data_IF_667674498819
#
_entry.id   IF_667674498819
#
_cell.length_a   1.000
_cell.length_b   1.000
_cell.length_c   1.000
_cell.angle_alpha   90.00
_cell.angle_beta   90.00
_cell.angle_gamma   90.00
#
_symmetry.space_group_name_H-M   'P 1'
#
loop_
_entity.id
_entity.type
_entity.pdbx_description
1 polymer ?
#
# COMPACT_ATOMS: atom_id res chain seq x y z
N UNK A 1 22.16 -46.30 -70.96
CA UNK A 1 21.64 -44.84 -71.36
C UNK A 1 19.92 -45.06 -71.46
N UNK A 2 19.49 -43.84 -70.80
CA UNK A 2 19.81 -42.45 -70.20
C UNK A 2 18.40 -42.19 -69.89
N UNK A 3 18.28 -41.20 -69.24
CA UNK A 3 17.18 -41.08 -67.58
C UNK A 3 16.25 -40.21 -68.69
N UNK A 4 14.92 -40.25 -67.75
CA UNK A 4 14.01 -39.33 -67.86
C UNK A 4 14.21 -38.19 -66.58
N UNK A 5 13.50 -36.82 -67.43
CA UNK A 5 14.06 -36.06 -66.61
C UNK A 5 11.95 -35.44 -66.93
N UNK A 6 11.98 -35.36 -65.79
CA UNK A 6 10.42 -34.12 -65.26
C UNK A 6 10.85 -32.69 -64.74
N UNK A 7 10.84 -31.71 -65.26
CA UNK A 7 11.12 -30.45 -64.42
C UNK A 7 10.71 -29.31 -65.68
N UNK A 8 9.51 -28.22 -65.20
CA UNK A 8 9.04 -27.72 -63.93
C UNK A 8 8.12 -26.98 -64.62
N UNK A 9 6.42 -26.78 -63.50
CA UNK A 9 5.78 -26.07 -64.30
C UNK A 9 5.38 -25.62 -62.69
N UNK A 10 5.83 -24.32 -62.37
CA UNK A 10 5.50 -23.34 -61.43
C UNK A 10 4.09 -22.69 -61.54
N UNK A 11 3.12 -22.98 -61.08
CA UNK A 11 2.02 -22.22 -60.43
C UNK A 11 1.09 -22.51 -59.37
N UNK A 12 1.62 -21.09 -58.41
CA UNK A 12 0.71 -20.68 -57.26
C UNK A 12 0.06 -21.55 -56.47
N UNK A 13 0.24 -21.98 -55.56
CA UNK A 13 -0.34 -22.57 -54.34
C UNK A 13 -0.60 -21.30 -53.76
N UNK A 14 -1.50 -20.43 -53.53
CA UNK A 14 -1.22 -20.00 -51.36
C UNK A 14 -1.64 -20.91 -50.48
N UNK A 15 -0.40 -20.92 -50.24
CA UNK A 15 -0.60 -21.53 -48.81
C UNK A 15 -0.36 -20.24 -47.82
N UNK A 16 -1.77 -20.26 -46.87
CA UNK A 16 -1.93 -19.50 -46.23
C UNK A 16 -0.89 -20.05 -45.19
N UNK A 17 0.15 -19.57 -44.81
CA UNK A 17 1.06 -20.09 -43.30
C UNK A 17 -0.31 -19.47 -41.96
N UNK A 18 -0.85 -20.29 -41.93
CA UNK A 18 -1.31 -20.57 -40.50
C UNK A 18 0.06 -20.16 -39.74
N UNK A 19 0.91 -19.05 -39.40
CA UNK A 19 1.20 -18.88 -38.06
C UNK A 19 1.00 -19.40 -36.50
N UNK A 20 0.84 -20.51 -36.49
CA UNK A 20 0.26 -21.40 -35.27
C UNK A 20 1.91 -21.36 -34.22
N UNK A 21 1.53 -19.59 -33.91
CA UNK A 21 2.19 -19.56 -32.68
C UNK A 21 2.05 -20.40 -31.86
N UNK A 22 2.84 -21.22 -31.54
CA UNK A 22 2.49 -22.75 -30.54
C UNK A 22 2.54 -22.05 -29.09
N UNK A 23 1.51 -21.68 -28.46
CA UNK A 23 1.74 -21.25 -26.86
C UNK A 23 1.58 -22.60 -26.31
N UNK A 24 3.02 -23.11 -26.57
CA UNK A 24 2.87 -24.45 -25.41
C UNK A 24 3.22 -24.10 -24.14
N UNK A 25 2.03 -24.39 -23.11
CA UNK A 25 2.05 -24.39 -21.93
C UNK A 25 4.04 -24.17 -21.86
N UNK A 26 4.27 -23.81 -20.52
CA UNK A 26 5.66 -23.43 -19.98
C UNK A 26 5.41 -24.93 -18.84
N UNK A 27 5.66 -25.79 -19.91
CA UNK A 27 5.68 -27.07 -18.87
C UNK A 27 7.17 -27.27 -18.39
N UNK A 28 7.62 -26.28 -17.18
CA UNK A 28 8.65 -26.48 -16.89
C UNK A 28 8.36 -24.91 -15.68
N UNK A 29 7.25 -25.09 -14.59
CA UNK A 29 7.36 -24.33 -13.46
C UNK A 29 5.78 -24.17 -12.78
N UNK A 30 4.84 -24.74 -13.20
CA UNK A 30 3.64 -24.59 -12.45
C UNK A 30 3.65 -25.34 -11.40
N UNK A 31 4.45 -26.23 -11.01
CA UNK A 31 4.18 -27.27 -10.22
C UNK A 31 5.72 -27.28 -9.08
N UNK A 32 5.94 -26.33 -9.03
CA UNK A 32 7.40 -26.16 -7.78
C UNK A 32 7.50 -24.84 -7.19
N UNK A 33 6.73 -24.31 -7.34
CA UNK A 33 6.40 -23.34 -6.36
C UNK A 33 5.73 -23.82 -5.12
N UNK A 34 6.32 -23.73 -3.68
CA UNK A 34 5.89 -24.65 -2.61
C UNK A 34 4.61 -23.44 -2.07
N UNK A 35 4.50 -22.63 -1.99
CA UNK A 35 3.38 -21.58 -2.03
C UNK A 35 2.94 -21.45 -3.46
N UNK A 36 1.51 -21.53 -3.37
CA UNK A 36 0.44 -20.79 -4.71
C UNK A 36 0.30 -19.49 -4.45
N UNK A 37 0.10 -18.91 -5.51
CA UNK A 37 -0.27 -17.63 -5.85
C UNK A 37 -1.87 -17.33 -4.83
N UNK A 38 -3.11 -18.53 -4.39
CA UNK A 38 -4.15 -18.38 -3.92
C UNK A 38 -3.74 -18.58 -2.07
N UNK A 39 -2.69 -19.43 -2.31
CA UNK A 39 -2.43 -19.57 -0.72
C UNK A 39 -1.46 -18.22 -0.20
N UNK A 40 -0.60 -17.85 -1.21
CA UNK A 40 0.19 -15.95 -0.62
C UNK A 40 -1.11 -15.02 -0.72
N UNK A 41 -1.93 -15.13 -1.45
CA UNK A 41 -3.02 -14.13 -1.17
C UNK A 41 -3.70 -14.25 -0.14
N UNK A 42 -4.22 -15.09 0.39
CA UNK A 42 -4.77 -15.60 1.75
C UNK A 42 -3.87 -15.45 2.90
N UNK A 43 -2.80 -15.87 2.73
CA UNK A 43 -1.82 -15.20 4.07
C UNK A 43 -1.68 -13.85 4.03
N UNK A 44 -1.33 -13.03 2.93
CA UNK A 44 -1.36 -11.65 2.84
C UNK A 44 -2.66 -10.67 3.73
N UNK A 45 -4.59 -11.55 3.56
CA UNK A 45 -5.47 -11.28 3.85
C UNK A 45 -5.34 -10.91 6.03
N UNK A 46 -4.59 -12.47 6.21
CA UNK A 46 -4.42 -13.23 7.46
C UNK A 46 -3.78 -11.81 8.03
N UNK A 47 -2.45 -11.40 7.29
CA UNK A 47 -1.43 -11.08 8.05
C UNK A 47 -1.34 -9.49 8.09
N UNK A 48 -2.69 -9.29 7.01
CA UNK A 48 -2.68 -7.66 7.08
C UNK A 48 -4.01 -7.21 8.32
N UNK A 49 -4.75 -8.47 8.13
CA UNK A 49 -5.92 -8.01 9.30
C UNK A 49 -5.10 -7.94 10.65
N UNK A 50 -4.15 -9.11 11.00
CA UNK A 50 -3.69 -8.47 11.94
C UNK A 50 -2.66 -7.24 11.99
N UNK A 51 -1.86 -7.22 11.00
CA UNK A 51 -1.53 -5.92 11.20
C UNK A 51 -2.18 -4.97 11.45
N UNK A 52 -3.22 -4.47 10.94
CA UNK A 52 -4.69 -3.57 11.00
C UNK A 52 -4.98 -3.24 12.77
N UNK A 53 -5.16 -4.61 13.38
CA UNK A 53 -5.05 -4.73 14.53
C UNK A 53 -4.47 -4.07 15.92
N UNK A 54 -3.24 -4.26 15.27
CA UNK A 54 -2.25 -4.08 16.16
C UNK A 54 -1.34 -2.32 15.74
N UNK A 55 -1.69 -1.91 14.81
CA UNK A 55 -1.09 -0.54 14.77
C UNK A 55 -2.23 0.56 14.58
N UNK A 56 -1.57 2.07 14.57
CA UNK A 56 -2.10 2.74 14.42
C UNK A 56 -2.13 3.54 13.20
N UNK A 57 -3.24 3.70 12.33
CA UNK A 57 -3.48 4.01 10.77
C UNK A 57 -3.28 5.59 10.48
N UNK A 58 -3.16 5.78 9.59
CA UNK A 58 -3.53 7.13 9.26
C UNK A 58 -4.70 7.02 8.39
N UNK A 59 -5.85 7.84 8.80
CA UNK A 59 -6.81 8.10 8.72
C UNK A 59 -7.53 9.10 7.85
N UNK A 60 -6.77 9.73 6.71
CA UNK A 60 -7.03 11.13 5.74
C UNK A 60 -6.80 10.19 4.58
N UNK A 61 -8.63 10.70 4.27
CA UNK A 61 -9.12 9.92 2.66
C UNK A 61 -8.12 10.54 1.57
N UNK A 62 -7.67 11.51 1.75
CA UNK A 62 -6.91 12.23 0.41
C UNK A 62 -5.35 11.36 0.51
N UNK A 63 -4.71 11.11 1.69
CA UNK A 63 -3.61 10.72 1.72
C UNK A 63 -3.73 9.13 0.83
N UNK A 64 -4.57 8.47 1.45
CA UNK A 64 -5.14 7.18 0.93
C UNK A 64 -5.11 7.35 -0.27
N UNK A 65 -6.40 7.80 -0.85
CA UNK A 65 -6.75 8.11 -2.53
C UNK A 65 -5.00 8.33 -3.09
N UNK A 66 -4.40 9.03 -2.72
CA UNK A 66 -2.97 9.39 -3.14
C UNK A 66 -2.24 8.38 -3.29
N UNK A 67 -2.17 7.24 -1.96
CA UNK A 67 -1.04 6.37 -2.47
C UNK A 67 -2.31 5.45 -3.20
N UNK A 68 -2.91 4.83 -3.17
CA UNK A 68 -4.03 4.02 -3.71
C UNK A 68 -3.29 4.17 -4.96
N UNK A 69 -3.81 5.64 -5.68
CA UNK A 69 -3.45 5.90 -7.16
C UNK A 69 -2.61 6.03 -7.43
N UNK A 70 -1.38 6.39 -6.53
CA UNK A 70 -0.11 6.05 -7.60
C UNK A 70 0.51 5.22 -7.40
N UNK A 71 0.10 4.12 -6.29
CA UNK A 71 0.87 2.37 -6.64
C UNK A 71 0.02 1.92 -7.58
N UNK A 72 -1.04 2.23 -8.14
CA UNK A 72 -2.05 1.53 -9.54
C UNK A 72 -1.14 2.19 -10.48
N UNK A 73 -1.04 3.38 -10.98
CA UNK A 73 -0.20 3.91 -11.45
C UNK A 73 1.48 3.32 -11.91
N UNK A 74 2.03 2.59 -11.00
CA UNK A 74 3.04 2.08 -11.10
C UNK A 74 2.82 0.48 -11.39
N UNK A 75 1.82 -0.26 -10.63
CA UNK A 75 1.65 -1.32 -11.13
C UNK A 75 1.09 -1.83 -12.15
N UNK A 76 0.58 -0.58 -12.80
CA UNK A 76 -0.23 -1.01 -14.47
C UNK A 76 1.24 -1.32 -15.30
N UNK A 77 2.12 -0.46 -14.98
CA UNK A 77 3.21 -0.70 -16.14
C UNK A 77 4.23 -1.42 -16.04
N UNK A 78 3.90 -1.60 -14.09
CA UNK A 78 5.12 -3.05 -13.69
C UNK A 78 5.02 -4.15 -14.20
N UNK A 79 6.04 -4.93 -13.79
CA UNK A 79 6.12 -6.96 -14.17
C UNK A 79 5.11 -7.33 -13.63
N UNK A 80 4.63 -6.69 -11.99
CA UNK A 80 2.99 -7.55 -11.31
C UNK A 80 2.24 -7.69 -12.00
N UNK A 81 1.82 -9.27 -11.95
CA UNK A 81 0.96 -10.07 -12.36
C UNK A 81 -0.46 -9.82 -11.83
N UNK A 82 0.10 -10.22 -10.42
CA UNK A 82 -1.65 -9.82 -9.51
C UNK A 82 -1.74 -8.74 -8.98
N UNK A 83 -2.88 -8.09 -9.62
CA UNK A 83 -3.12 -6.76 -8.98
C UNK A 83 -4.31 -6.77 -8.18
N UNK A 84 -4.28 -7.76 -7.30
CA UNK A 84 -4.96 -7.25 -6.30
C UNK A 84 -4.21 -6.90 -4.64
N UNK A 85 -3.65 -5.58 -4.91
CA UNK A 85 -3.37 -4.40 -4.37
C UNK A 85 -4.53 -3.95 -3.45
N UNK A 86 -3.57 -4.24 -1.85
CA UNK A 86 -4.28 -3.53 -0.80
C UNK A 86 -3.25 -2.81 0.26
N UNK A 87 -3.85 -1.99 0.66
CA UNK A 87 -2.97 -0.45 1.25
C UNK A 87 -3.44 -0.71 2.51
N UNK A 88 -2.24 -0.37 3.17
CA UNK A 88 -1.89 0.22 5.16
C UNK A 88 -1.72 1.26 4.91
N UNK A 89 -1.95 2.41 5.30
CA UNK A 89 -1.07 3.75 5.84
C UNK A 89 -0.94 4.24 7.18
N UNK A 90 0.78 3.32 7.84
CA UNK A 90 0.67 3.46 9.10
C UNK A 90 1.00 5.40 9.23
N UNK A 91 0.50 5.18 10.62
CA UNK A 91 0.86 6.25 11.47
C UNK A 91 2.00 6.69 12.29
N UNK A 92 3.46 6.28 11.39
CA UNK A 92 4.87 6.54 11.90
C UNK A 92 5.47 7.52 11.28
N UNK A 93 6.16 8.49 11.85
CA UNK A 93 7.37 9.27 11.52
C UNK A 93 8.45 8.49 10.97
N UNK A 94 8.77 7.34 11.26
CA UNK A 94 9.96 6.40 10.31
C UNK A 94 9.74 6.55 8.88
N UNK A 95 10.74 6.61 8.27
CA UNK A 95 10.85 5.72 6.91
C UNK A 95 10.63 4.76 7.03
N UNK A 96 9.53 4.53 6.38
CA UNK A 96 9.59 2.53 6.09
C UNK A 96 8.30 2.95 4.79
N UNK A 97 8.63 1.64 3.85
CA UNK A 97 7.59 1.61 3.14
C UNK A 97 7.92 -0.36 2.99
N UNK A 98 6.53 -1.30 2.67
CA UNK A 98 6.98 -2.56 2.40
C UNK A 98 5.62 -3.09 1.33
N UNK A 99 6.19 -4.27 0.33
CA UNK A 99 5.18 -5.25 0.19
C UNK A 99 5.52 -6.43 0.62
N UNK A 100 3.91 -7.29 1.33
CA UNK A 100 3.79 -8.27 1.70
C UNK A 100 3.15 -9.05 0.84
N UNK A 101 2.95 -10.67 1.30
CA UNK A 101 2.44 -11.77 0.34
C UNK A 101 1.05 -10.94 -0.15
N UNK A 102 0.76 -11.58 -1.13
CA UNK A 102 -1.10 -11.53 -1.18
C UNK A 102 -1.30 -10.21 -1.94
N UNK A 103 -0.23 -9.10 -2.23
CA UNK A 103 -0.46 -7.92 -2.75
C UNK A 103 -0.65 -6.77 -1.85
N UNK A 104 0.27 -6.55 -0.54
CA UNK A 104 -0.32 -6.16 0.57
C UNK A 104 0.89 -4.86 0.32
N UNK A 105 0.40 -3.98 0.48
CA UNK A 105 1.11 -2.35 0.80
C UNK A 105 1.25 -1.48 1.47
N UNK A 106 2.35 -1.94 2.47
CA UNK A 106 2.11 -0.80 3.80
C UNK A 106 3.31 0.78 3.09
N UNK A 107 2.23 1.58 3.60
CA UNK A 107 3.64 3.33 3.85
C UNK A 107 3.58 3.56 5.08
N UNK A 108 4.57 3.69 5.73
CA UNK A 108 4.76 4.90 6.77
C UNK A 108 4.43 6.34 6.43
N UNK A 109 3.57 7.33 7.37
CA UNK A 109 3.51 8.47 7.16
C UNK A 109 5.16 9.44 6.65
N UNK A 110 5.64 8.50 7.89
CA UNK A 110 7.24 9.09 7.38
C UNK A 110 7.94 8.90 6.20
N UNK A 111 7.98 8.13 5.34
CA UNK A 111 8.33 8.16 3.42
C UNK A 111 7.52 9.76 3.35
N UNK A 112 6.42 10.10 3.08
CA UNK A 112 6.06 11.88 2.74
C UNK A 112 7.20 12.54 3.22
N UNK A 113 7.77 12.39 4.81
CA UNK A 113 8.56 13.40 5.66
C UNK A 113 9.95 13.23 4.41
N UNK A 114 10.02 12.49 4.01
CA UNK A 114 11.72 12.04 3.81
C UNK A 114 11.83 12.63 2.06
N UNK A 115 11.03 11.29 1.57
CA UNK A 115 11.00 11.93 0.09
C UNK A 115 10.77 13.52 -0.66
N UNK A 116 11.88 13.94 -1.32
CA UNK A 116 11.47 15.11 -1.60
C UNK A 116 10.50 15.77 -2.61
N UNK A 117 10.05 14.70 -3.51
CA UNK A 117 9.82 14.49 -4.86
C UNK A 117 8.92 13.21 -4.69
N UNK A 118 7.91 13.78 -5.58
CA UNK A 118 7.27 12.37 -6.08
C UNK A 118 7.91 11.24 -6.57
N UNK A 119 8.94 11.52 -7.60
CA UNK A 119 9.97 10.20 -8.10
C UNK A 119 10.70 9.96 -7.39
N UNK A 120 11.11 10.39 -6.01
CA UNK A 120 12.11 9.79 -4.96
C UNK A 120 10.88 8.81 -4.31
N UNK A 121 9.52 9.80 -3.70
CA UNK A 121 8.61 8.31 -3.30
C UNK A 121 8.08 7.30 -4.12
N UNK A 122 8.02 7.46 -5.67
CA UNK A 122 7.75 6.48 -6.48
C UNK A 122 8.79 5.21 -6.16
N UNK A 123 9.70 5.92 -6.01
CA UNK A 123 11.14 4.64 -6.44
C UNK A 123 10.97 3.80 -5.64
N UNK A 124 10.61 4.16 -4.10
CA UNK A 124 10.23 3.16 -3.21
C UNK A 124 9.37 2.35 -3.22
N UNK A 125 7.81 2.94 -3.84
CA UNK A 125 6.81 1.71 -4.36
C UNK A 125 7.12 1.23 -5.42
N UNK A 126 7.87 1.41 -6.03
CA UNK A 126 8.08 0.84 -8.06
C UNK A 126 9.19 -0.59 -6.80
N UNK A 127 10.09 -0.10 -6.27
CA UNK A 127 11.19 -1.29 -5.74
C UNK A 127 10.33 -1.99 -4.37
N UNK A 128 9.14 -1.78 -4.17
CA UNK A 128 8.37 -2.54 -3.16
C UNK A 128 7.59 -3.75 -4.29
N UNK A 129 7.35 -2.44 -5.54
CA UNK A 129 6.31 -3.65 -6.54
C UNK A 129 7.33 -4.61 -7.16
N UNK A 130 8.47 -4.29 -6.98
CA UNK A 130 9.32 -5.38 -7.80
C UNK A 130 9.44 -6.55 -6.98
N UNK A 131 9.54 -6.08 -5.43
CA UNK A 131 9.36 -7.89 -4.35
C UNK A 131 8.05 -8.25 -4.80
N UNK A 132 7.14 -8.07 -4.84
CA UNK A 132 5.99 -8.59 -5.27
C UNK A 132 5.65 -9.05 -6.65
N UNK A 133 6.08 -8.83 -7.51
CA UNK A 133 6.24 -9.21 -9.02
C UNK A 133 7.08 -10.25 -8.94
N UNK A 134 8.47 -10.04 -8.33
CA UNK A 134 9.84 -11.41 -8.26
C UNK A 134 9.09 -12.26 -6.93
N UNK A 135 8.24 -12.33 -6.43
CA UNK A 135 7.87 -13.00 -5.08
C UNK A 135 8.27 -13.53 -4.39
N UNK A 136 9.46 -12.42 -4.26
CA UNK A 136 10.73 -12.72 -3.57
C UNK A 136 10.33 -13.08 -1.93
N UNK A 137 9.13 -13.66 -1.59
CA UNK A 137 8.71 -14.07 -0.34
C UNK A 137 8.57 -15.32 -0.64
N UNK A 138 7.94 -15.57 -1.69
CA UNK A 138 7.42 -17.28 -1.84
C UNK A 138 8.76 -18.01 -2.35
N UNK A 139 9.43 -17.47 -3.04
CA UNK A 139 11.15 -17.59 -3.39
C UNK A 139 12.15 -17.95 -1.64
N UNK A 140 12.01 -17.07 -0.95
CA UNK A 140 12.13 -17.13 0.45
C UNK A 140 12.15 -18.09 1.35
N UNK A 141 10.80 -18.39 0.93
CA UNK A 141 10.01 -19.37 1.86
C UNK A 141 10.82 -20.90 1.44
N UNK A 142 10.49 -20.92 0.10
CA UNK A 142 11.10 -22.04 -0.94
C UNK A 142 12.42 -22.49 -0.81
N UNK A 143 13.30 -21.44 -0.58
CA UNK A 143 14.79 -21.17 -0.08
C UNK A 143 15.27 -21.81 1.35
N UNK A 144 14.64 -21.37 2.03
CA UNK A 144 14.74 -21.64 3.79
C UNK A 144 14.13 -23.41 3.71
N UNK A 145 13.11 -23.57 3.25
CA UNK A 145 12.72 -25.14 3.41
C UNK A 145 13.82 -26.20 2.55
N UNK A 146 14.23 -25.58 1.08
CA UNK A 146 15.53 -26.44 0.82
C UNK A 146 16.34 -26.44 1.66
N UNK A 147 17.00 -24.72 2.64
CA UNK A 147 18.19 -25.25 3.52
C UNK A 147 17.73 -26.33 4.63
N UNK A 148 16.34 -26.46 5.14
CA UNK A 148 16.27 -27.23 6.29
C UNK A 148 16.52 -28.83 5.81
N UNK A 149 16.84 -29.67 5.21
CA UNK A 149 17.02 -30.70 4.74
C UNK A 149 18.57 -30.83 4.96
N UNK A 150 19.80 -30.30 4.61
CA UNK A 150 20.91 -30.22 4.53
C UNK A 150 21.39 -29.38 6.04
N UNK A 151 20.52 -28.63 6.58
CA UNK A 151 20.71 -28.31 7.94
C UNK A 151 20.62 -29.43 9.03
N UNK A 152 19.67 -30.26 8.71
CA UNK A 152 19.29 -31.75 9.19
C UNK A 152 20.31 -32.42 9.18
N UNK A 153 20.83 -32.95 8.24
CA UNK A 153 21.76 -33.80 7.97
C UNK A 153 23.05 -33.60 8.31
N UNK A 154 23.34 -31.65 8.02
CA UNK A 154 24.70 -31.38 8.87
C UNK A 154 24.44 -31.63 10.39
N UNK A 155 23.66 -31.25 10.97
CA UNK A 155 23.33 -31.60 12.41
C UNK A 155 23.15 -32.60 13.30
N UNK A 156 22.63 -33.85 12.34
CA UNK A 156 22.62 -35.57 12.51
C UNK A 156 24.35 -35.52 12.32
N UNK A 157 25.52 -35.01 10.98
CA UNK A 157 26.64 -35.47 11.31
C UNK A 157 27.57 -35.48 12.54
N UNK A 158 26.96 -34.05 12.76
CA UNK A 158 27.92 -33.24 14.23
C UNK A 158 27.48 -33.90 14.80
N UNK A 159 25.94 -34.50 15.28
CA UNK A 159 26.06 -35.22 16.47
C UNK A 159 26.74 -36.74 16.44
N UNK A 160 26.72 -37.29 15.81
CA UNK A 160 27.90 -38.64 15.19
C UNK A 160 29.09 -38.49 15.56
N UNK A 161 29.49 -37.37 14.56
CA UNK A 161 30.87 -37.00 15.38
C UNK A 161 31.35 -36.69 16.61
N UNK A 162 30.45 -35.96 17.43
CA UNK A 162 30.78 -35.74 18.96
C UNK A 162 30.35 -36.79 19.28
N UNK A 163 29.05 -37.73 19.26
CA UNK A 163 29.70 -39.51 19.84
C UNK A 163 30.30 -40.60 19.76
N UNK A 164 31.50 -39.94 18.74
CA UNK A 164 32.80 -40.50 17.68
C UNK A 164 33.93 -40.02 18.43
N UNK A 165 33.70 -39.22 19.45
CA UNK A 165 34.84 -38.70 20.56
C UNK A 165 35.52 -37.14 19.99
N UNK A 166 34.83 -36.85 19.35
CA UNK A 166 34.99 -35.52 18.38
C UNK A 166 34.55 -34.42 19.02
N UNK A 167 34.15 -34.46 20.47
CA UNK A 167 33.10 -33.68 21.43
C UNK A 167 33.29 -32.02 20.48
N UNK A 168 34.44 -31.19 20.57
CA UNK A 168 34.62 -30.07 20.23
C UNK A 168 34.62 -29.76 18.44
N UNK A 169 34.91 -30.51 18.02
CA UNK A 169 34.46 -30.75 16.67
C UNK A 169 33.29 -31.06 15.78
N UNK A 170 32.49 -32.05 16.81
CA UNK A 170 31.31 -32.11 16.00
C UNK A 170 30.70 -30.62 16.56
N UNK A 171 30.73 -30.20 17.59
CA UNK A 171 30.37 -28.81 18.17
C UNK A 171 30.79 -27.58 17.14
N UNK A 172 31.99 -27.28 16.59
CA UNK A 172 32.65 -26.49 15.95
C UNK A 172 31.83 -26.89 14.62
N UNK A 173 31.19 -28.38 14.23
CA UNK A 173 30.65 -28.78 12.79
C UNK A 173 29.15 -28.07 12.86
N UNK A 174 28.68 -28.07 13.86
CA UNK A 174 27.16 -27.67 13.95
C UNK A 174 27.27 -26.31 13.94
N UNK A 175 27.79 -25.11 14.98
CA UNK A 175 28.33 -23.91 14.71
C UNK A 175 28.67 -23.19 13.49
N UNK A 176 29.48 -24.18 12.26
CA UNK A 176 29.78 -23.84 11.03
C UNK A 176 28.45 -23.70 10.17
N UNK A 177 27.50 -24.80 10.49
CA UNK A 177 26.61 -24.93 9.39
C UNK A 177 25.32 -24.07 9.73
N UNK A 178 25.20 -23.25 11.22
CA UNK A 178 24.76 -22.56 11.26
C UNK A 178 24.94 -21.19 11.02
N UNK A 179 26.32 -20.93 10.95
CA UNK A 179 27.00 -19.55 10.19
C UNK A 179 26.92 -19.56 8.58
N UNK A 180 26.94 -20.65 7.77
CA UNK A 180 26.77 -20.62 6.69
C UNK A 180 25.25 -20.65 6.05
N UNK A 181 24.54 -21.40 6.86
CA UNK A 181 23.25 -20.93 6.59
C UNK A 181 22.41 -19.44 6.83
N UNK A 182 23.22 -18.76 7.72
CA UNK A 182 22.44 -17.05 7.70
C UNK A 182 23.80 -16.62 6.76
N UNK A 183 25.16 -17.01 6.50
CA UNK A 183 25.85 -16.07 5.39
C UNK A 183 24.65 -16.63 4.09
N UNK A 184 24.37 -17.31 3.66
CA UNK A 184 23.22 -17.51 2.72
C UNK A 184 22.12 -17.02 2.69
N UNK A 185 21.63 -17.10 3.78
CA UNK A 185 19.84 -16.15 3.51
C UNK A 185 20.49 -14.84 3.95
N UNK A 186 21.21 -14.08 4.07
CA UNK A 186 21.85 -12.84 3.66
C UNK A 186 22.30 -12.59 2.42
N UNK A 187 22.82 -13.66 1.94
CA UNK A 187 23.16 -13.07 0.37
C UNK A 187 22.06 -13.64 -0.49
N UNK A 188 21.25 -14.41 -0.43
CA UNK A 188 19.95 -14.39 -0.94
C UNK A 188 18.73 -13.03 -1.00
N UNK A 189 19.02 -12.46 0.16
CA UNK A 189 18.24 -11.36 0.84
C UNK A 189 19.48 -10.25 -0.10
N UNK A 190 20.39 -10.28 -0.02
CA UNK A 190 21.15 -9.45 -1.27
C UNK A 190 20.85 -8.79 -2.26
N UNK A 191 20.87 -10.62 -3.00
CA UNK A 191 20.21 -10.85 -4.81
C UNK A 191 18.59 -10.26 -4.81
N UNK A 192 17.68 -10.24 -4.08
CA UNK A 192 16.40 -9.99 -4.38
C UNK A 192 16.65 -8.37 -4.19
N UNK A 193 17.23 -7.90 -2.90
CA UNK A 193 17.76 -6.57 -3.23
C UNK A 193 18.01 -5.55 -4.43
N UNK A 194 18.85 -6.22 -5.05
CA UNK A 194 19.78 -5.89 -6.45
C UNK A 194 19.04 -6.23 -7.58
N UNK A 195 18.25 -7.25 -7.47
CA UNK A 195 16.55 -7.52 -8.27
C UNK A 195 15.95 -6.60 -8.29
N UNK A 196 15.58 -6.38 -7.33
CA UNK A 196 14.28 -5.81 -6.91
C UNK A 196 15.04 -3.89 -7.35
N UNK A 197 15.94 -3.67 -7.07
CA UNK A 197 16.62 -2.24 -7.68
C UNK A 197 16.47 -2.11 -9.10
N UNK A 198 17.04 -2.71 -10.21
CA UNK A 198 17.06 -3.26 -11.23
C UNK A 198 15.54 -3.14 -11.44
N UNK A 199 14.37 -3.88 -11.07
CA UNK A 199 13.20 -4.37 -11.86
C UNK A 199 12.22 -2.81 -11.18
N UNK A 200 12.90 -1.93 -10.27
CA UNK A 200 12.26 -0.92 -9.73
C UNK A 200 12.52 0.06 -10.66
N UNK A 201 13.73 0.07 -11.00
CA UNK A 201 14.24 1.08 -11.92
C UNK A 201 13.33 1.37 -13.63
N UNK A 202 13.33 -0.09 -14.24
CA UNK A 202 12.37 -0.19 -14.87
C UNK A 202 10.80 0.36 -15.14
N UNK A 203 10.45 -0.10 -13.97
CA UNK A 203 9.11 0.00 -13.54
C UNK A 203 8.63 1.78 -13.25
N UNK A 204 9.81 2.34 -12.75
CA UNK A 204 9.66 3.87 -12.50
C UNK A 204 9.79 4.56 -13.58
N UNK A 205 10.77 3.98 -14.38
CA UNK A 205 10.66 4.68 -15.95
C UNK A 205 9.56 4.48 -17.07
N UNK A 206 9.10 3.12 -17.05
CA UNK A 206 7.72 2.79 -17.26
C UNK A 206 6.73 3.40 -17.03
N UNK A 207 6.39 3.91 -15.67
CA UNK A 207 5.37 4.84 -15.05
C UNK A 207 5.61 6.90 -15.55
N UNK A 208 6.85 6.66 -16.13
CA UNK A 208 6.78 8.11 -16.76
C UNK A 208 8.13 8.95 -15.43
N UNK A 209 8.37 8.14 -14.67
CA UNK A 209 9.37 9.05 -13.52
C UNK A 209 10.96 8.93 -14.00
N UNK A 210 11.31 10.20 -13.52
CA UNK A 210 12.88 9.91 -13.48
C UNK A 210 13.52 8.99 -12.73
N UNK A 211 14.23 7.48 -13.48
CA UNK A 211 15.06 6.83 -12.88
C UNK A 211 16.05 7.19 -11.97
N UNK A 212 16.98 8.02 -11.86
CA UNK A 212 17.70 8.86 -11.12
C UNK A 212 16.88 9.24 -9.24
N UNK A 213 15.99 9.38 -9.57
CA UNK A 213 15.03 9.98 -8.01
C UNK A 213 15.49 8.43 -7.63
N UNK A 214 15.78 7.38 -7.48
CA UNK A 214 15.81 6.01 -6.92
C UNK A 214 17.23 5.97 -6.26
N UNK A 215 18.57 6.22 -6.90
CA UNK A 215 19.97 6.65 -6.12
C UNK A 215 19.90 8.20 -5.33
N UNK A 216 19.18 9.12 -5.80
CA UNK A 216 19.24 10.13 -5.06
C UNK A 216 17.94 9.75 -3.29
N UNK A 217 17.45 8.69 -3.70
CA UNK A 217 16.50 8.60 -2.40
C UNK A 217 17.13 7.45 -1.53
N UNK A 218 18.47 6.68 -2.10
CA UNK A 218 19.30 5.84 -1.50
C UNK A 218 20.19 6.57 -0.65
N UNK A 219 20.69 7.53 -1.21
CA UNK A 219 22.02 8.22 -0.78
C UNK A 219 20.68 9.35 0.28
N UNK A 220 19.71 9.92 0.20
CA UNK A 220 19.13 10.44 1.59
C UNK A 220 18.89 9.30 2.47
N UNK A 221 18.15 8.17 2.17
CA UNK A 221 17.98 7.08 3.46
C UNK A 221 19.53 7.07 4.32
N UNK A 222 20.76 7.12 3.39
CA UNK A 222 21.73 7.11 3.61
C UNK A 222 22.28 8.31 4.51
N UNK A 223 22.13 9.21 4.41
CA UNK A 223 22.43 10.46 4.68
C UNK A 223 21.96 10.92 5.92
N UNK A 224 20.50 10.45 6.24
CA UNK A 224 19.69 10.55 7.31
C UNK A 224 20.45 9.65 8.18
N UNK A 225 20.54 8.33 8.15
CA UNK A 225 20.95 7.50 9.20
C UNK A 225 22.31 7.48 9.42
N UNK A 226 23.25 8.07 9.07
CA UNK A 226 24.51 8.50 9.09
C UNK A 226 25.30 7.91 10.60
N UNK A 227 24.38 8.57 11.03
CA UNK A 227 25.11 9.02 12.71
C UNK A 227 24.57 8.52 13.22
N UNK A 228 22.90 7.92 12.90
CA UNK A 228 22.03 7.10 14.16
C UNK A 228 22.83 5.69 14.68
N UNK A 229 22.61 5.71 15.94
CA UNK A 229 23.02 3.92 16.67
C UNK A 229 22.61 3.12 16.08
N UNK A 230 20.69 3.56 15.81
CA UNK A 230 20.26 2.29 15.42
C UNK A 230 19.90 2.56 13.76
N UNK A 231 20.16 1.48 12.67
CA UNK A 231 19.28 1.75 11.55
C UNK A 231 18.07 1.79 11.44
N UNK A 232 17.10 2.76 10.66
CA UNK A 232 15.28 2.42 10.76
C UNK A 232 15.16 0.89 10.25
N UNK A 233 13.75 0.85 10.80
CA UNK A 233 13.22 -0.97 10.20
C UNK A 233 13.85 -0.98 9.40
N UNK A 234 13.35 0.17 7.72
CA UNK A 234 13.27 -0.43 6.54
C UNK A 234 14.59 -0.46 6.07
N UNK A 235 15.80 -0.30 6.69
CA UNK A 235 17.11 -0.53 6.68
C UNK A 235 17.36 -1.93 7.12
N UNK A 236 16.93 -2.66 7.93
CA UNK A 236 16.83 -3.94 8.66
C UNK A 236 16.44 -4.85 7.63
N UNK A 237 15.41 -4.68 6.90
CA UNK A 237 14.80 -5.90 5.94
C UNK A 237 15.33 -4.94 4.54
N UNK A 238 15.78 -3.91 4.15
CA UNK A 238 16.11 -3.54 2.81
C UNK A 238 17.48 -2.62 3.26
N UNK A 239 18.72 -3.37 3.32
CA UNK A 239 20.21 -2.28 3.79
C UNK A 239 20.47 -1.87 2.45
N UNK A 240 20.81 -0.55 2.48
CA UNK A 240 21.35 0.23 1.50
C UNK A 240 22.53 0.62 2.02
N UNK A 241 23.53 0.48 0.58
CA UNK A 241 24.94 0.25 0.62
C UNK A 241 25.13 1.08 -0.63
N UNK A 242 26.57 1.27 -0.56
CA UNK A 242 27.37 2.55 -1.39
C UNK A 242 27.29 1.23 -2.57
N UNK A 243 27.13 0.14 -2.65
CA UNK A 243 27.53 -0.72 -4.26
C UNK A 243 25.97 -0.45 -4.56
N UNK A 244 25.08 -0.20 -3.90
CA UNK A 244 23.73 -0.40 -4.58
C UNK A 244 23.23 0.87 -5.19
N UNK A 245 23.53 2.04 -4.24
CA UNK A 245 23.34 3.41 -4.72
C UNK A 245 24.50 3.76 -6.19
N UNK A 246 26.12 2.99 -6.25
CA UNK A 246 26.86 3.05 -7.36
C UNK A 246 26.22 1.95 -8.72
N UNK A 247 25.19 1.04 -8.18
CA UNK A 247 24.66 0.52 -9.39
C UNK A 247 23.30 0.97 -9.94
N UNK A 248 22.96 1.69 -9.37
CA UNK A 248 21.25 2.48 -9.28
C UNK A 248 21.84 3.52 -9.88
N UNK A 249 22.61 4.22 -9.45
CA UNK A 249 23.24 5.45 -10.48
C UNK A 249 23.62 4.99 -11.51
N UNK A 250 24.53 3.92 -11.75
CA UNK A 250 24.99 3.44 -13.33
C UNK A 250 23.90 3.16 -13.89
N UNK A 251 23.14 2.49 -13.56
CA UNK A 251 21.68 1.92 -14.62
C UNK A 251 20.71 3.45 -14.95
N UNK A 252 20.85 4.17 -13.73
CA UNK A 252 19.33 5.24 -14.31
C UNK A 252 20.22 5.88 -15.41
N UNK A 253 21.27 6.61 -15.13
CA UNK A 253 22.21 7.27 -16.33
C UNK A 253 22.42 6.57 -17.32
N UNK A 254 21.40 5.20 -17.74
CA UNK A 254 21.11 5.04 -19.11
C UNK A 254 20.31 4.91 -19.82
N UNK A 255 19.08 5.85 -18.65
CA UNK A 255 17.85 6.14 -19.11
C UNK A 255 17.51 7.53 -19.42
N UNK A 256 16.50 7.94 -20.51
CA UNK A 256 16.44 9.39 -21.04
C UNK A 256 16.44 10.33 -19.57
N UNK A 257 16.90 11.88 -20.18
CA UNK A 257 16.45 12.44 -18.53
C UNK A 257 15.17 13.25 -18.82
N UNK A 258 13.98 12.45 -19.06
CA UNK A 258 12.70 13.50 -19.52
C UNK A 258 11.45 12.66 -18.02
N UNK A 259 11.78 12.07 -17.68
CA UNK A 259 10.99 11.54 -16.56
C UNK A 259 10.28 12.99 -15.69
N UNK A 260 8.98 12.34 -15.45
CA UNK A 260 8.70 13.54 -14.13
C UNK A 260 9.58 13.36 -12.87
N UNK A 261 9.53 14.18 -12.36
CA UNK A 261 10.63 14.49 -11.08
C UNK A 261 9.85 14.72 -9.72
N UNK A 262 8.44 15.49 -9.53
CA UNK A 262 7.41 16.07 -8.78
C UNK A 262 6.19 16.28 -9.36
N UNK A 263 5.52 16.43 -8.32
CA UNK A 263 3.98 17.21 -8.43
C UNK A 263 3.39 17.98 -7.53
N UNK A 264 2.82 19.37 -7.86
CA UNK A 264 1.83 19.57 -6.93
C UNK A 264 0.99 19.20 -5.71
N UNK A 265 -0.06 17.67 -6.32
CA UNK A 265 -0.34 16.88 -5.51
C UNK A 265 0.40 16.06 -4.74
N UNK A 266 1.81 15.52 -5.08
CA UNK A 266 2.60 15.29 -3.82
C UNK A 266 3.13 16.14 -2.73
N UNK A 267 3.43 17.21 -3.35
CA UNK A 267 3.48 18.15 -2.23
C UNK A 267 2.70 18.84 -1.41
N UNK A 268 1.28 19.18 -1.93
CA UNK A 268 0.25 18.69 -1.22
C UNK A 268 -0.12 17.69 0.04
N UNK A 269 -0.12 16.54 -0.05
CA UNK A 269 0.12 15.30 0.45
C UNK A 269 1.14 15.80 1.84
N UNK A 270 2.39 15.56 1.28
CA UNK A 270 3.50 16.21 1.59
C UNK A 270 3.16 17.21 2.93
N UNK A 271 2.52 18.41 2.57
CA UNK A 271 2.15 19.65 3.54
C UNK A 271 1.18 18.58 4.39
N UNK A 272 0.29 18.06 4.07
CA UNK A 272 -0.48 17.43 5.39
C UNK A 272 -0.19 16.79 6.08
N UNK A 273 0.95 15.83 5.67
CA UNK A 273 1.56 14.76 6.56
C UNK A 273 2.54 15.51 7.71
N UNK A 274 3.26 16.51 6.92
CA UNK A 274 3.96 17.39 7.90
C UNK A 274 3.32 18.47 8.84
N UNK A 275 1.63 18.94 8.73
CA UNK A 275 1.12 19.20 9.37
C UNK A 275 0.84 18.07 10.82
N UNK A 276 0.39 16.69 10.75
CA UNK A 276 0.68 15.45 11.28
C UNK A 276 1.27 15.66 12.10
N UNK A 277 2.41 15.74 11.81
CA UNK A 277 4.00 15.09 12.35
C UNK A 277 4.52 16.06 13.16
N UNK A 278 3.66 17.78 12.76
CA UNK A 278 4.28 18.97 13.64
C UNK A 278 4.02 18.33 15.47
N UNK A 279 4.37 18.91 16.12
CA UNK A 279 4.22 19.11 17.46
C UNK A 279 3.00 19.69 17.99
N UNK A 280 2.45 20.95 17.49
CA UNK A 280 1.35 21.62 17.11
C UNK A 280 0.69 22.30 15.99
N UNK A 281 -0.36 22.45 15.48
CA UNK A 281 -0.58 22.80 14.52
C UNK A 281 -0.16 24.72 14.44
N UNK A 282 0.29 25.43 15.87
CA UNK A 282 0.77 26.47 16.12
C UNK A 282 2.20 26.21 15.31
N UNK A 283 2.91 25.46 15.65
CA UNK A 283 4.38 25.20 14.91
C UNK A 283 4.31 24.91 13.76
N UNK A 284 3.47 24.27 13.05
CA UNK A 284 3.37 23.66 11.36
C UNK A 284 2.86 25.51 10.69
N UNK A 285 2.10 26.49 11.30
CA UNK A 285 1.58 27.53 11.04
C UNK A 285 2.85 28.54 10.99
N UNK A 286 3.67 28.26 11.72
CA UNK A 286 5.48 29.22 11.41
C UNK A 286 5.98 29.00 10.75
N UNK A 287 6.40 27.75 10.64
CA UNK A 287 7.19 26.91 9.66
C UNK A 287 6.37 27.39 8.28
N UNK A 288 5.55 27.13 7.73
CA UNK A 288 4.73 27.57 6.53
C UNK A 288 4.69 28.72 6.49
N UNK A 289 4.23 29.61 7.36
CA UNK A 289 5.14 30.94 6.93
C UNK A 289 6.20 31.65 6.54
N UNK A 290 6.99 30.83 7.20
CA UNK A 290 8.23 31.45 7.05
C UNK A 290 8.99 30.91 5.68
N UNK A 291 8.20 29.55 5.43
CA UNK A 291 8.69 29.01 3.75
C UNK A 291 8.24 29.96 2.48
N UNK A 292 6.43 30.38 3.08
CA UNK A 292 6.17 31.98 2.00
C UNK A 292 6.89 32.84 1.98
N UNK A 293 7.67 33.47 3.14
CA UNK A 293 8.37 34.72 3.51
C UNK A 293 9.37 34.31 2.56
N UNK A 294 10.33 33.21 2.63
CA UNK A 294 11.39 32.58 1.19
C UNK A 294 10.61 32.93 0.44
N UNK A 295 9.44 31.88 0.03
CA UNK A 295 8.93 31.87 -1.62
C UNK A 295 7.47 32.23 -1.69
N UNK A 296 7.15 33.10 -1.49
CA UNK A 296 5.24 32.96 -1.88
C UNK A 296 5.14 32.68 -2.57
N UNK A 297 5.55 32.06 -3.77
CA UNK A 297 4.92 31.15 -4.76
C UNK A 297 4.88 29.87 -4.77
N UNK A 298 5.12 29.18 -3.23
CA UNK A 298 5.25 27.53 -2.87
C UNK A 298 3.25 27.56 -2.75
N UNK A 299 2.97 27.30 -3.49
CA UNK A 299 1.24 26.65 -2.83
C UNK A 299 1.32 25.58 -2.44
N UNK A 300 2.02 24.49 -1.99
CA UNK A 300 2.46 23.55 -0.91
C UNK A 300 1.86 24.11 0.57
N UNK A 301 2.83 25.00 0.61
CA UNK A 301 3.43 25.66 2.15
C UNK A 301 2.32 26.67 1.67
N UNK A 302 1.86 27.14 1.14
CA UNK A 302 0.33 28.06 1.33
C UNK A 302 -0.92 27.55 1.94
N UNK A 303 -1.08 26.16 1.18
CA UNK A 303 -1.48 24.97 1.18
C UNK A 303 -1.77 24.35 2.97
N UNK A 304 -0.39 24.12 3.09
CA UNK A 304 -0.09 23.57 4.66
C UNK A 304 -0.52 24.75 5.70
N UNK A 305 -0.02 25.69 5.44
CA UNK A 305 -0.53 26.93 6.34
C UNK A 305 -2.23 27.15 6.59
N UNK A 306 -3.18 27.42 5.51
CA UNK A 306 -4.15 26.93 5.80
C UNK A 306 -4.86 25.80 6.41
N UNK A 307 -4.13 24.63 6.60
CA UNK A 307 -4.79 24.16 7.10
C UNK A 307 -4.31 23.60 8.60
N UNK A 308 -3.12 24.33 8.73
CA UNK A 308 -2.81 24.83 10.36
C UNK A 308 -3.70 26.13 10.99
N UNK A 309 -3.94 26.87 9.91
CA UNK A 309 -5.26 27.89 10.39
C UNK A 309 -6.21 27.27 10.69
N UNK A 310 -6.60 26.75 9.93
CA UNK A 310 -8.21 26.38 9.94
C UNK A 310 -7.91 25.10 11.78
N UNK A 311 -7.14 24.05 12.09
CA UNK A 311 -6.75 23.77 13.48
C UNK A 311 -6.45 24.31 14.30
N UNK A 312 -6.12 25.74 14.08
CA UNK A 312 -6.34 26.59 15.25
C UNK A 312 -7.13 27.18 15.06
N UNK A 313 -8.34 27.38 14.74
CA UNK A 313 -9.59 28.07 14.58
C UNK A 313 -9.01 29.54 13.69
N UNK A 314 -8.30 30.13 12.77
CA UNK A 314 -7.94 31.44 12.65
C UNK A 314 -8.51 31.11 11.21
N UNK A 315 -9.88 30.59 11.25
CA UNK A 315 -10.95 30.62 10.00
C UNK A 315 -11.01 31.68 8.81
N UNK A 316 -10.97 33.18 9.30
CA UNK A 316 -11.08 33.81 8.78
C UNK A 316 -9.73 34.24 7.72
N UNK A 317 -8.28 34.03 8.22
CA UNK A 317 -7.19 33.84 7.75
C UNK A 317 -7.10 33.17 6.79
N UNK A 318 -7.38 31.93 7.30
CA UNK A 318 -7.48 30.68 6.44
C UNK A 318 -7.92 30.67 5.08
N UNK A 319 -9.47 31.24 4.91
CA UNK A 319 -9.76 31.95 4.18
C UNK A 319 -9.45 32.51 2.77
N UNK A 320 -8.39 33.85 3.50
CA UNK A 320 -7.56 34.65 2.74
C UNK A 320 -6.38 34.12 2.08
N UNK A 321 -5.57 33.11 3.05
CA UNK A 321 -5.06 31.97 2.80
C UNK A 321 -4.80 31.36 1.71
N UNK A 322 -6.11 30.68 1.32
CA UNK A 322 -6.72 29.38 0.83
C UNK A 322 -7.12 30.33 -0.87
N UNK A 323 -7.74 31.28 -1.16
CA UNK A 323 -8.25 32.54 -2.48
C UNK A 323 -7.28 32.13 -3.37
N UNK A 324 -6.14 32.53 -2.83
CA UNK A 324 -4.94 33.08 -4.27
C UNK A 324 -5.01 31.09 -4.94
N UNK A 325 -4.78 30.44 -3.94
CA UNK A 325 -4.82 28.74 -4.93
C UNK A 325 -6.04 28.14 -5.46
N UNK A 326 -7.61 28.59 -4.82
CA UNK A 326 -8.68 28.84 -5.09
C UNK A 326 -8.71 29.48 -6.88
N UNK A 327 -8.18 30.66 -6.75
CA UNK A 327 -8.37 31.46 -7.86
C UNK A 327 -7.37 31.08 -9.20
N UNK A 328 -6.05 30.04 -8.93
CA UNK A 328 -5.27 29.89 -9.76
C UNK A 328 -5.26 28.34 -10.10
N UNK A 329 -6.29 27.59 -9.32
CA UNK A 329 -6.73 26.12 -10.10
C UNK A 329 -8.15 26.40 -9.10
N UNK A 330 -9.24 26.78 -9.86
CA UNK A 330 -10.45 27.15 -9.33
C UNK A 330 -11.55 25.13 -9.29
N UNK A 331 -10.67 24.20 -9.81
CA UNK A 331 -10.98 22.89 -9.76
C UNK A 331 -10.43 21.91 -9.64
N UNK A 332 -9.07 22.40 -8.69
CA UNK A 332 -8.44 21.25 -7.87
C UNK A 332 -9.08 20.92 -7.14
N UNK A 333 -9.40 19.54 -6.79
CA UNK A 333 -10.31 19.28 -5.55
C UNK A 333 -9.75 19.13 -4.48
N UNK A 334 -7.94 19.13 -4.57
CA UNK A 334 -7.33 19.24 -2.98
C UNK A 334 -7.75 20.46 -2.11
N UNK A 335 -7.55 21.51 -3.31
CA UNK A 335 -8.13 23.10 -2.61
C UNK A 335 -9.65 23.11 -2.70
N UNK A 336 -10.28 22.85 -3.05
CA UNK A 336 -11.94 22.79 -3.17
C UNK A 336 -12.12 21.74 -1.76
N UNK A 337 -12.00 21.00 -1.59
CA UNK A 337 -11.89 19.96 -0.46
C UNK A 337 -11.32 20.53 0.97
N UNK A 338 -9.94 21.35 0.92
CA UNK A 338 -9.77 22.27 2.36
C UNK A 338 -10.74 23.44 2.29
N UNK A 339 -11.30 24.02 1.03
CA UNK A 339 -12.08 24.63 0.86
C UNK A 339 -13.90 24.60 1.85
N UNK A 340 -14.31 23.66 1.68
CA UNK A 340 -15.43 22.68 2.05
C UNK A 340 -15.12 22.46 3.51
N UNK A 341 -13.95 21.35 3.79
CA UNK A 341 -13.61 21.73 5.55
C UNK A 341 -13.71 22.85 6.10
N UNK A 342 -12.98 23.93 5.43
CA UNK A 342 -13.14 25.61 6.10
C UNK A 342 -14.18 25.89 6.10
N UNK A 343 -15.26 25.85 5.32
CA UNK A 343 -16.77 26.78 5.55
C UNK A 343 -17.45 25.30 6.44
N UNK A 344 -17.50 24.43 6.55
CA UNK A 344 -17.64 23.46 7.69
C UNK A 344 -17.41 23.71 8.60
N UNK A 345 -16.02 24.12 9.09
CA UNK A 345 -15.48 24.74 10.28
C UNK A 345 -15.98 26.20 10.73
N UNK A 346 -16.49 26.82 9.87
CA UNK A 346 -16.82 28.35 9.76
C UNK A 346 -18.37 28.19 10.30
N UNK A 347 -18.83 26.71 9.94
CA UNK A 347 -20.59 26.67 10.31
C UNK A 347 -21.58 27.64 9.10
N UNK A 348 -20.57 27.53 8.03
CA UNK A 348 -21.19 28.13 6.94
C UNK A 348 -21.66 27.24 5.70
N UNK A 349 -22.27 25.60 6.09
CA UNK A 349 -22.92 24.65 6.08
C UNK A 349 -23.35 24.51 4.42
N UNK A 350 -24.30 25.82 3.53
CA UNK A 350 -24.55 25.96 2.57
C UNK A 350 -23.45 26.59 1.69
N UNK A 351 -22.69 26.82 2.25
CA UNK A 351 -21.48 27.20 1.11
C UNK A 351 -20.56 25.88 0.94
N UNK A 352 -20.54 25.16 1.90
CA UNK A 352 -19.75 23.89 2.01
C UNK A 352 -21.21 23.22 0.73
N UNK A 353 -22.24 23.21 1.13
CA UNK A 353 -23.07 22.19 0.27
C UNK A 353 -23.27 22.24 -1.27
N UNK A 354 -23.49 23.90 -2.07
CA UNK A 354 -23.34 24.43 -3.31
C UNK A 354 -22.05 24.04 -3.49
N UNK A 355 -20.76 24.12 -3.16
CA UNK A 355 -19.42 23.57 -3.23
C UNK A 355 -19.45 22.23 -3.62
N UNK A 356 -19.84 20.96 -2.70
CA UNK A 356 -19.76 19.50 -2.41
C UNK A 356 -20.83 19.26 -3.87
N UNK A 357 -21.71 19.74 -3.78
CA UNK A 357 -22.97 19.62 -5.07
C UNK A 357 -22.30 19.61 -6.45
N UNK A 358 -21.73 20.75 -6.67
CA UNK A 358 -20.37 20.65 -8.23
C UNK A 358 -19.59 19.72 -8.12
N UNK A 359 -18.67 19.71 -6.95
CA UNK A 359 -17.71 18.48 -7.27
C UNK A 359 -18.66 17.33 -7.43
N UNK A 360 -19.53 16.81 -6.75
CA UNK A 360 -19.61 15.68 -7.15
C UNK A 360 -20.53 15.40 -8.51
N UNK A 361 -20.78 16.20 -9.45
CA UNK A 361 -21.00 16.53 -10.44
C UNK A 361 -19.84 16.16 -11.70
N UNK A 362 -18.74 16.60 -11.10
CA UNK A 362 -17.57 16.47 -11.52
C UNK A 362 -16.60 15.21 -11.39
N UNK A 363 -17.10 14.87 -10.16
CA UNK A 363 -15.92 13.64 -9.61
C UNK A 363 -16.87 13.08 -9.11
N UNK A 364 -17.74 12.48 -9.18
CA UNK A 364 -18.77 11.38 -8.96
C UNK A 364 -18.11 10.25 -7.89
N UNK A 365 -16.76 9.89 -8.21
CA UNK A 365 -16.56 8.46 -8.18
C UNK A 365 -15.17 8.91 -6.80
N UNK A 366 -14.97 10.09 -6.54
CA UNK A 366 -13.75 10.32 -6.02
C UNK A 366 -13.61 10.15 -4.32
N UNK A 367 -12.97 9.42 -3.67
CA UNK A 367 -12.91 8.87 -2.78
C UNK A 367 -13.25 10.02 -1.44
N UNK A 368 -12.22 10.89 -1.59
CA UNK A 368 -12.32 12.10 -0.59
C UNK A 368 -13.18 12.84 -0.66
N UNK A 369 -14.09 13.39 -1.56
CA UNK A 369 -15.03 14.04 -1.73
C UNK A 369 -16.00 13.27 -1.18
N UNK A 370 -16.67 12.27 -1.53
CA UNK A 370 -17.69 11.14 -0.80
C UNK A 370 -17.64 11.04 0.86
N UNK A 371 -16.25 10.96 0.66
CA UNK A 371 -15.96 11.09 2.31
C UNK A 371 -16.37 12.49 3.26
N UNK A 372 -16.10 13.48 2.71
CA UNK A 372 -16.20 14.87 3.05
C UNK A 372 -17.50 15.28 2.79
N UNK A 373 -18.74 14.57 1.72
CA UNK A 373 -19.68 14.71 1.83
C UNK A 373 -20.68 14.06 3.07
N UNK A 374 -20.07 12.87 3.08
CA UNK A 374 -20.94 12.31 4.73
C UNK A 374 -20.74 12.84 5.73
N UNK A 375 -19.11 13.84 6.22
CA UNK A 375 -18.85 14.35 7.28
C UNK A 375 -19.65 15.61 6.99
N UNK A 376 -20.24 16.54 6.08
CA UNK A 376 -21.14 17.41 5.78
C UNK A 376 -22.33 17.16 6.43
N UNK A 377 -23.22 16.19 5.32
CA UNK A 377 -24.09 15.70 5.98
C UNK A 377 -24.52 15.22 7.74
N UNK A 378 -23.57 14.49 8.04
CA UNK A 378 -23.68 14.13 9.50
C UNK A 378 -23.67 15.77 10.03
N UNK A 379 -22.71 16.92 9.97
CA UNK A 379 -22.18 18.57 10.82
C UNK A 379 -23.76 18.91 9.89
N UNK A 380 -24.71 18.79 8.89
CA UNK A 380 -25.80 18.98 8.98
C UNK A 380 -27.26 18.27 9.57
N UNK A 381 -27.07 17.32 10.54
CA UNK A 381 -27.79 16.73 11.18
C UNK A 381 -28.76 15.15 10.45
N UNK A 382 -28.54 15.37 9.09
CA UNK A 382 -28.99 14.77 8.35
C UNK A 382 -28.33 13.21 8.13
N UNK A 383 -28.34 12.24 9.03
CA UNK A 383 -27.82 11.15 9.59
C UNK A 383 -28.62 10.28 8.41
N UNK A 384 -29.73 10.29 8.01
CA UNK A 384 -30.43 8.99 7.48
C UNK A 384 -29.67 9.33 5.72
N UNK A 385 -29.25 10.34 5.61
CA UNK A 385 -28.21 10.58 4.26
C UNK A 385 -26.99 10.29 4.15
N UNK A 386 -26.33 10.73 5.35
CA UNK A 386 -25.05 9.92 5.71
C UNK A 386 -25.21 8.61 5.62
N UNK A 387 -25.96 7.40 6.29
CA UNK A 387 -26.20 6.42 6.48
C UNK A 387 -26.24 5.99 4.76
N UNK A 388 -27.07 6.56 3.73
CA UNK A 388 -27.27 5.80 2.84
C UNK A 388 -25.86 6.32 1.67
N UNK A 389 -25.13 7.83 1.74
CA UNK A 389 -24.01 7.96 1.31
C UNK A 389 -22.62 7.21 1.90
N UNK A 390 -23.04 6.39 3.56
CA UNK A 390 -21.71 5.04 3.64
C UNK A 390 -22.16 4.13 2.62
N UNK A 391 -23.40 3.62 2.85
CA UNK A 391 -23.66 2.39 1.81
C UNK A 391 -23.51 2.48 0.11
N UNK A 392 -23.73 3.15 0.17
CA UNK A 392 -22.78 4.18 -1.08
C UNK A 392 -21.37 3.77 -1.35
N UNK A 393 -20.45 4.56 -0.58
CA UNK A 393 -19.50 4.59 -0.31
C UNK A 393 -18.78 2.78 -0.50
N UNK A 394 -19.57 1.96 0.83
CA UNK A 394 -18.80 0.39 0.84
C UNK A 394 -19.12 -0.01 -0.38
N UNK A 395 -20.07 -0.13 -1.39
CA UNK A 395 -19.35 -0.33 -2.88
C UNK A 395 -18.32 -0.47 -3.10
N UNK A 396 -17.60 0.25 -3.32
CA UNK A 396 -15.91 0.77 -3.48
C UNK A 396 -15.09 0.73 -2.23
N UNK A 397 -15.24 0.43 -1.44
CA UNK A 397 -14.50 0.54 -0.02
C UNK A 397 -14.97 -0.43 1.13
N UNK A 398 -15.60 -1.48 1.06
CA UNK A 398 -15.76 -2.72 1.55
C UNK A 398 -14.69 -3.08 2.19
N UNK A 399 -13.63 -3.11 1.61
CA UNK A 399 -12.48 -3.55 2.81
C UNK A 399 -11.21 -2.90 3.16
N UNK A 400 -11.68 -1.21 3.58
CA UNK A 400 -11.63 -0.30 4.47
C UNK A 400 -12.11 -0.50 5.44
N UNK A 401 -11.44 -0.64 6.95
CA UNK A 401 -12.01 -0.81 8.25
C UNK A 401 -12.80 0.77 8.77
N UNK A 402 -12.04 1.42 8.06
CA UNK A 402 -12.63 3.32 8.91
C UNK A 402 -14.06 3.34 8.26
N UNK A 403 -14.31 3.18 7.12
CA UNK A 403 -15.83 3.27 6.87
C UNK A 403 -16.54 2.11 6.80
N UNK A 404 -16.03 1.25 7.75
CA UNK A 404 -16.99 0.42 8.65
C UNK A 404 -16.86 0.62 10.14
N UNK A 405 -15.91 1.25 10.69
CA UNK A 405 -16.23 1.71 11.93
C UNK A 405 -16.87 2.69 11.76
N UNK A 406 -17.04 3.70 10.65
CA UNK A 406 -18.01 5.25 10.48
C UNK A 406 -19.76 4.84 10.26
N UNK A 407 -19.35 3.38 8.95
CA UNK A 407 -21.00 3.22 9.46
C UNK A 407 -21.22 2.43 10.49
N UNK A 408 -20.59 1.76 11.19
CA UNK A 408 -21.11 1.59 12.64
C UNK A 408 -21.80 2.78 13.72
N UNK A 409 -21.10 3.65 13.61
CA UNK A 409 -21.86 4.89 14.75
C UNK A 409 -22.42 5.63 13.52
N UNK A 410 -23.16 5.57 12.38
CA UNK A 410 -23.74 6.40 11.89
C UNK A 410 -24.80 5.73 11.82
N UNK A 411 -25.24 3.87 11.86
CA UNK A 411 -26.23 3.26 12.29
C UNK A 411 -26.26 3.41 13.85
N UNK A 412 -25.89 3.38 14.42
CA UNK A 412 -25.66 3.42 15.79
C UNK A 412 -26.78 4.82 16.28
N UNK A 413 -26.20 5.91 15.42
CA UNK A 413 -27.19 7.62 15.43
C UNK A 413 -28.23 7.43 14.96
N UNK A 414 -28.41 6.76 13.79
CA UNK A 414 -29.75 6.47 13.00
C UNK A 414 -30.95 5.33 13.97
N UNK A 415 -30.54 5.16 14.98
CA UNK A 415 -31.29 3.61 15.28
C UNK A 415 -31.23 2.13 15.01
N UNK A 416 -30.63 1.93 13.69
CA UNK A 416 -30.79 1.16 12.86
C UNK A 416 -29.46 0.03 14.00
N UNK A 417 -29.93 -0.62 15.04
CA UNK A 417 -29.54 -1.40 15.68
C UNK A 417 -28.85 -2.81 15.12
N UNK A 418 -29.53 -3.18 14.21
CA UNK A 418 -28.70 -4.68 13.89
C UNK A 418 -28.13 -3.97 12.69
N UNK A 419 -27.96 -3.30 11.74
CA UNK A 419 -27.11 -3.05 10.75
C UNK A 419 -25.72 -2.46 11.49
N UNK A 420 -25.99 -1.61 12.93
CA UNK A 420 -24.84 -1.08 13.96
C UNK A 420 -23.79 -2.52 14.21
N UNK A 421 -24.53 -3.61 14.60
CA UNK A 421 -23.68 -4.74 14.78
C UNK A 421 -23.15 -5.66 13.37
N UNK A 422 -23.88 -5.75 12.37
CA UNK A 422 -23.17 -6.14 11.52
C UNK A 422 -21.93 -5.42 11.10
N UNK A 423 -21.70 -3.54 11.04
CA UNK A 423 -21.29 -3.01 10.99
C UNK A 423 -20.03 -3.52 11.59
N UNK A 424 -20.15 -3.24 12.43
CA UNK A 424 -19.28 -3.91 13.62
C UNK A 424 -18.19 -5.33 13.45
N UNK A 425 -19.19 -5.99 13.16
CA UNK A 425 -18.88 -7.57 12.64
C UNK A 425 -17.68 -7.10 11.58
N UNK A 426 -18.16 -6.49 10.85
CA UNK A 426 -17.11 -6.19 9.44
C UNK A 426 -15.89 -5.52 9.90
N UNK A 427 -15.72 -4.63 10.61
CA UNK A 427 -15.14 -4.08 11.16
C UNK A 427 -13.84 -4.34 12.09
N UNK A 428 -14.45 -5.66 12.51
CA UNK A 428 -13.51 -6.26 13.42
C UNK A 428 -12.67 -7.54 12.76
N UNK A 429 -13.52 -8.09 11.88
CA UNK A 429 -12.97 -9.21 10.83
C UNK A 429 -11.83 -8.90 10.24
N UNK A 430 -12.22 -6.96 9.23
CA UNK A 430 -10.72 -6.53 8.67
C UNK A 430 -9.69 -6.42 9.62
N UNK A 431 -9.67 -5.67 11.10
CA UNK A 431 -8.94 -5.88 11.77
C UNK A 431 -8.24 -7.06 12.69
N UNK A 432 -8.76 -8.19 12.61
CA UNK A 432 -8.58 -9.87 12.87
C UNK A 432 -9.24 -10.50 13.88
N UNK A 433 -10.00 -8.98 14.66
CA UNK A 433 -10.70 -9.74 15.63
C UNK A 433 -12.28 -10.67 15.23
N UNK A 434 -11.46 -11.95 14.61
CA UNK A 434 -12.90 -12.93 14.72
C UNK A 434 -13.65 -12.88 15.69
N UNK A 435 -13.27 -12.74 16.87
CA UNK A 435 -13.99 -13.42 17.81
C UNK A 435 -14.81 -11.86 18.55
N UNK A 436 -14.70 -10.80 18.07
CA UNK A 436 -15.52 -9.80 18.53
C UNK A 436 -16.41 -9.95 17.44
N UNK A 437 -15.68 -9.91 16.10
CA UNK A 437 -16.80 -10.21 14.83
C UNK A 437 -17.91 -11.04 14.86
N UNK A 438 -17.57 -12.19 15.20
CA UNK A 438 -18.57 -13.31 15.55
C UNK A 438 -19.76 -12.84 16.39
N UNK A 439 -19.45 -12.38 17.76
CA UNK A 439 -20.01 -11.63 18.57
C UNK A 439 -21.04 -10.65 18.25
N UNK A 440 -20.51 -9.79 17.79
CA UNK A 440 -21.65 -8.62 16.83
C UNK A 440 -22.72 -9.59 15.86
N UNK A 441 -22.20 -10.32 15.64
CA UNK A 441 -23.62 -10.93 14.24
C UNK A 441 -24.62 -11.31 15.51
N UNK A 442 -24.15 -12.32 16.66
CA UNK A 442 -25.00 -13.50 17.41
C UNK A 442 -25.84 -11.33 17.83
N UNK A 443 -25.14 -10.45 18.55
CA UNK A 443 -26.12 -9.65 18.88
C UNK A 443 -27.09 -8.96 17.73
N UNK A 444 -26.74 -8.97 16.66
CA UNK A 444 -27.71 -9.00 15.39
C UNK A 444 -28.66 -9.42 15.35
N UNK A 445 -28.14 -11.00 15.22
CA UNK A 445 -29.16 -12.07 15.02
C UNK A 445 -30.31 -12.51 16.14
N UNK A 446 -29.86 -12.58 17.29
CA UNK A 446 -31.32 -11.73 18.74
C UNK A 446 -31.91 -11.02 18.21
N UNK A 447 -31.92 -10.05 17.60
CA UNK A 447 -32.64 -8.73 17.05
C UNK A 447 -33.15 -8.87 16.20
N UNK A 448 -32.71 -9.79 14.66
CA UNK A 448 -33.21 -9.73 13.72
C UNK A 448 -34.26 -11.74 13.88
N UNK A 449 -34.50 -12.09 14.94
CA UNK A 449 -35.59 -13.03 15.41
C UNK A 449 -36.86 -13.44 14.59
N UNK A 450 -37.50 -12.03 14.38
CA UNK A 450 -38.51 -12.09 13.54
C UNK A 450 -38.15 -11.90 12.51
N UNK A 451 -37.36 -11.99 11.49
CA UNK A 451 -37.50 -11.95 10.38
C UNK A 451 -36.16 -12.89 9.94
N UNK A 452 -36.93 -14.01 9.12
CA UNK A 452 -36.23 -15.37 9.03
C UNK A 452 -35.20 -15.33 7.89
N UNK A 453 -35.26 -14.12 6.86
CA UNK A 453 -34.67 -13.80 6.34
C UNK A 453 -33.40 -13.10 6.86
N UNK A 454 -33.66 -12.18 7.15
CA UNK A 454 -32.52 -11.85 7.77
C UNK A 454 -31.08 -12.24 8.45
N UNK A 455 -32.00 -12.75 9.58
CA UNK A 455 -31.34 -14.15 10.47
C UNK A 455 -30.23 -14.94 9.87
N UNK A 456 -31.49 -15.78 8.54
CA UNK A 456 -29.98 -16.53 7.72
C UNK A 456 -29.38 -16.11 7.13
N UNK A 457 -29.12 -14.78 6.53
CA UNK A 457 -28.10 -13.88 5.98
C UNK A 457 -27.47 -13.71 6.89
N UNK A 458 -27.54 -12.91 8.39
CA UNK A 458 -26.08 -12.96 9.18
C UNK A 458 -25.76 -14.57 10.00
N UNK A 459 -26.43 -15.34 9.99
CA UNK A 459 -26.10 -16.71 10.35
C UNK A 459 -25.08 -17.56 9.02
N UNK A 460 -25.21 -17.12 7.39
CA UNK A 460 -24.52 -17.41 6.77
C UNK A 460 -23.00 -16.57 6.80
N UNK A 461 -23.03 -15.55 7.05
CA UNK A 461 -21.76 -14.41 7.56
C UNK A 461 -21.07 -14.75 8.52
N UNK A 462 -21.61 -15.56 9.55
CA UNK A 462 -21.27 -15.53 10.73
C UNK A 462 -20.20 -17.21 10.49
N UNK A 463 -20.97 -18.01 9.90
CA UNK A 463 -20.23 -19.08 9.28
C UNK A 463 -18.97 -18.46 8.30
N UNK A 464 -18.81 -17.80 7.72
CA UNK A 464 -18.54 -17.64 7.00
C UNK A 464 -16.69 -16.80 7.95
N UNK A 465 -17.32 -16.42 8.45
CA UNK A 465 -16.50 -14.97 9.31
C UNK A 465 -15.73 -16.65 10.53
N UNK A 466 -15.91 -17.78 10.44
CA UNK A 466 -15.64 -18.97 11.43
C UNK A 466 -14.90 -19.56 10.64
N UNK A 467 -15.47 -19.91 9.29
CA UNK A 467 -14.43 -20.51 8.59
C UNK A 467 -12.88 -19.67 7.81
N UNK A 468 -12.92 -18.47 7.84
CA UNK A 468 -12.30 -16.98 7.82
C UNK A 468 -10.94 -17.45 9.14
N UNK A 469 -11.71 -17.23 10.60
CA UNK A 469 -11.01 -17.49 11.50
C UNK A 469 -10.18 -18.59 11.79
N UNK A 470 -10.82 -20.26 11.24
CA UNK A 470 -10.16 -21.40 11.44
C UNK A 470 -8.79 -21.14 10.36
N UNK A 471 -9.13 -20.39 9.27
CA UNK A 471 -7.89 -20.43 7.83
C UNK A 471 -6.47 -19.82 8.86
N UNK A 472 -7.25 -18.24 8.91
CA UNK A 472 -5.88 -17.80 10.17
C UNK A 472 -5.14 -18.51 11.02
N UNK A 473 -6.18 -19.41 11.94
CA UNK A 473 -5.25 -20.30 13.13
C UNK A 473 -4.56 -21.25 12.43
N UNK A 474 -4.84 -21.71 11.27
CA UNK A 474 -4.06 -22.90 10.58
C UNK A 474 -2.91 -22.50 9.94
N UNK A 475 -2.72 -21.20 9.37
CA UNK A 475 -1.82 -20.84 8.94
C UNK A 475 0.04 -19.82 10.15
N UNK A 476 -0.98 -19.73 11.14
CA UNK A 476 -0.22 -18.94 12.28
C UNK A 476 0.43 -20.06 12.92
N UNK A 477 0.22 -21.35 12.99
CA UNK A 477 0.56 -22.47 13.71
C UNK A 477 1.52 -23.34 12.83
#
# INVERSE_FOLDING_TARGET
MTFLRPTLLTLACLFAAHTGASDLPSLGDASSSIVSPQQEHQLGRAWLGLLRGQVSQLDDPQLKDFVESSVYRLSETSQLQDRRLEFVLLNSPQLNAFAAPGGIVGVNGGLFLYAQTEAEYASVMAHELAHLSQRHFARGVEAQQRMQLPMMAAMLAGIVAAAAGAGDAGMAAIMSTQAAAIQEQRRFSRQNEQEADRIGLVNLEKAGYDPRAMPLMFERLMRQYRYDARPPEFLLTHPVSESRIADTRNRAEQYPATGREDSLRYQLMRARVQLTYEETPGVAAKRFRAMLDENPGLDAARYGLVLAQMKTGQLAEAGETLAPLLSKAPDDITYNLAQIELDMAANRLDAAQRRQKRLLSLYPSNYPLQQTHIDLLLKQQRVADAERALDDLLKTRAKDPDVWYQVAEVRGLSGNTIGLHQARAEFFALVGDYNQAIEQLDYAKRRASNNFQLASRIDARQRELSEEKRLVEQILR
#
